data_IF_747118780194
#
_entry.id   IF_747118780194
#
_cell.length_a   1.000
_cell.length_b   1.000
_cell.length_c   1.000
_cell.angle_alpha   90.00
_cell.angle_beta   90.00
_cell.angle_gamma   90.00
#
_symmetry.space_group_name_H-M   'P 1'
#
loop_
_entity.id
_entity.type
_entity.pdbx_description
1 polymer ?
#
# COMPACT_ATOMS: atom_id res chain seq x y z
N UNK A 1 -30.54 -3.96 -25.16
CA UNK A 1 -31.12 -5.42 -25.92
C UNK A 1 -32.42 -5.63 -26.06
N UNK A 2 -33.60 -4.91 -24.90
CA UNK A 2 -34.69 -5.40 -25.25
C UNK A 2 -35.60 -4.25 -26.20
N UNK A 3 -35.13 -3.00 -26.93
CA UNK A 3 -35.54 -2.20 -27.48
C UNK A 3 -35.51 -2.74 -29.23
N UNK A 4 -34.50 -3.43 -29.29
CA UNK A 4 -34.24 -4.23 -30.32
C UNK A 4 -34.63 -5.37 -30.75
N UNK A 5 -35.26 -6.22 -29.78
CA UNK A 5 -36.09 -7.28 -30.17
C UNK A 5 -37.56 -6.63 -30.60
N UNK A 6 -37.55 -5.52 -29.72
CA UNK A 6 -39.26 -5.07 -30.46
C UNK A 6 -39.50 -4.88 -31.49
N UNK A 7 -37.80 -3.74 -32.01
CA UNK A 7 -37.99 -3.67 -33.56
C UNK A 7 -38.22 -5.06 -34.19
N UNK A 8 -37.41 -5.97 -34.16
CA UNK A 8 -37.11 -7.32 -34.86
C UNK A 8 -38.58 -8.32 -35.19
N UNK A 9 -39.28 -8.03 -33.74
CA UNK A 9 -40.82 -8.38 -33.74
C UNK A 9 -41.75 -7.65 -35.02
N UNK A 10 -42.10 -5.82 -34.90
CA UNK A 10 -42.21 -5.34 -35.76
C UNK A 10 -42.10 -5.76 -36.69
N UNK A 11 -40.56 -5.80 -37.14
CA UNK A 11 -40.12 -5.90 -38.82
C UNK A 11 -41.05 -7.08 -39.08
N UNK A 12 -40.92 -8.47 -38.16
CA UNK A 12 -41.73 -9.53 -38.15
C UNK A 12 -43.34 -9.80 -38.82
N UNK A 13 -43.81 -8.57 -37.83
CA UNK A 13 -45.67 -8.35 -38.18
C UNK A 13 -45.77 -8.00 -39.26
N UNK A 14 -44.55 -6.89 -39.78
CA UNK A 14 -44.50 -6.27 -40.96
C UNK A 14 -45.07 -6.46 -42.35
N UNK A 15 -43.36 -7.70 -42.09
CA UNK A 15 -43.31 -9.01 -43.24
C UNK A 15 -44.72 -9.73 -43.09
N UNK A 16 -45.01 -9.94 -42.14
CA UNK A 16 -46.13 -11.35 -42.53
C UNK A 16 -47.39 -10.44 -42.57
N UNK A 17 -47.65 -9.38 -42.47
CA UNK A 17 -48.75 -8.64 -42.93
C UNK A 17 -48.48 -7.64 -44.06
N UNK A 18 -47.68 -7.81 -44.34
CA UNK A 18 -46.89 -7.37 -46.55
C UNK A 18 -47.29 -8.16 -47.06
N UNK A 19 -47.11 -9.91 -47.00
CA UNK A 19 -47.09 -10.89 -47.51
C UNK A 19 -48.69 -11.81 -47.41
N UNK A 20 -49.25 -11.62 -46.28
CA UNK A 20 -50.20 -11.87 -45.73
C UNK A 20 -51.65 -11.01 -47.28
N UNK A 21 -51.27 -9.66 -46.91
CA UNK A 21 -52.59 -8.91 -47.71
C UNK A 21 -52.78 -8.22 -48.77
N UNK A 22 -51.30 -8.09 -49.27
CA UNK A 22 -50.13 -7.58 -50.19
C UNK A 22 -50.22 -5.65 -50.29
N UNK A 23 -51.02 -5.52 -49.43
CA UNK A 23 -50.99 -4.13 -49.07
C UNK A 23 -49.64 -2.98 -49.43
N UNK A 24 -49.29 -2.59 -49.86
CA UNK A 24 -48.32 -1.38 -50.49
C UNK A 24 -47.53 -0.98 -49.03
N UNK A 25 -48.31 -0.21 -48.35
CA UNK A 25 -48.40 0.34 -47.50
C UNK A 25 -47.41 -0.46 -46.11
N UNK A 26 -47.73 -2.15 -46.28
CA UNK A 26 -46.60 -2.75 -45.57
C UNK A 26 -45.47 -2.93 -46.02
N UNK A 27 -45.10 -3.06 -46.84
CA UNK A 27 -43.86 -2.80 -47.85
C UNK A 27 -42.92 -1.77 -47.09
N UNK A 28 -43.55 -0.63 -47.73
CA UNK A 28 -43.27 0.95 -47.61
C UNK A 28 -42.50 0.71 -45.91
N UNK A 29 -43.91 0.40 -44.80
CA UNK A 29 -43.54 0.15 -43.61
C UNK A 29 -41.99 -0.77 -43.34
N UNK A 30 -42.14 -2.09 -43.99
CA UNK A 30 -40.90 -3.06 -43.86
C UNK A 30 -39.39 -1.93 -44.30
N UNK A 31 -39.39 -1.66 -45.37
CA UNK A 31 -38.20 -0.89 -46.02
C UNK A 31 -37.97 0.07 -45.49
N UNK A 32 -38.79 0.79 -44.78
CA UNK A 32 -38.51 1.78 -43.84
C UNK A 32 -37.74 1.49 -42.20
N UNK A 33 -38.60 0.04 -41.78
CA UNK A 33 -37.48 -0.24 -40.57
C UNK A 33 -36.40 -0.60 -40.84
N UNK A 34 -36.15 -1.38 -41.84
CA UNK A 34 -35.21 -2.30 -42.49
C UNK A 34 -33.71 -1.01 -42.45
N UNK A 35 -34.19 0.13 -43.52
CA UNK A 35 -33.54 1.13 -43.29
C UNK A 35 -33.17 1.94 -42.61
N UNK A 36 -34.08 1.87 -41.44
CA UNK A 36 -33.81 2.88 -40.01
C UNK A 36 -32.87 1.82 -39.28
N UNK A 37 -33.07 0.71 -39.26
CA UNK A 37 -31.82 -0.31 -38.37
C UNK A 37 -30.14 -0.87 -39.37
N UNK A 38 -30.25 -0.27 -40.68
CA UNK A 38 -29.05 -0.54 -41.17
C UNK A 38 -28.81 1.11 -41.49
N UNK A 39 -29.27 1.71 -40.98
CA UNK A 39 -28.45 3.45 -41.14
C UNK A 39 -28.11 3.71 -40.31
N UNK A 40 -29.01 2.56 -38.60
CA UNK A 40 -28.46 2.66 -37.55
C UNK A 40 -27.19 2.23 -36.82
N UNK A 41 -27.12 1.06 -37.53
CA UNK A 41 -25.39 -0.07 -37.24
C UNK A 41 -24.37 1.17 -37.88
N UNK A 42 -25.20 1.57 -39.53
CA UNK A 42 -23.69 2.51 -39.98
C UNK A 42 -23.24 3.48 -39.55
N UNK A 43 -24.28 4.37 -38.50
CA UNK A 43 -23.96 5.45 -38.31
C UNK A 43 -22.53 4.80 -36.84
N UNK A 44 -23.40 3.84 -36.09
CA UNK A 44 -22.48 3.31 -35.10
C UNK A 44 -20.95 3.10 -36.06
N UNK A 45 -21.02 2.24 -36.67
CA UNK A 45 -19.39 2.07 -37.28
C UNK A 45 -18.70 3.63 -37.86
N UNK A 46 -19.62 4.12 -38.47
CA UNK A 46 -18.83 5.07 -39.04
C UNK A 46 -18.34 6.49 -37.95
N UNK A 47 -19.34 6.29 -36.84
CA UNK A 47 -18.93 7.16 -35.22
C UNK A 47 -17.58 6.78 -35.05
N UNK A 48 -17.47 5.39 -34.99
CA UNK A 48 -16.42 5.15 -34.14
C UNK A 48 -14.97 4.54 -35.33
N UNK A 49 -15.10 4.93 -36.81
CA UNK A 49 -14.00 4.69 -37.84
C UNK A 49 -13.15 6.20 -37.65
N UNK A 50 -12.01 5.63 -37.54
CA UNK A 50 -11.30 6.97 -38.20
C UNK A 50 -10.66 7.73 -36.96
N UNK A 51 -11.35 7.19 -35.46
CA UNK A 51 -10.60 8.26 -34.25
C UNK A 51 -9.65 7.21 -34.11
N UNK A 52 -8.22 8.15 -33.78
CA UNK A 52 -7.23 7.86 -32.42
C UNK A 52 -7.30 8.80 -31.12
N UNK A 53 -6.53 7.48 -30.28
CA UNK A 53 -6.55 8.03 -29.17
C UNK A 53 -5.42 7.70 -28.25
N UNK A 54 -4.79 8.77 -27.32
CA UNK A 54 -3.75 8.12 -27.08
C UNK A 54 -3.86 8.46 -25.56
N UNK A 55 -3.27 7.82 -24.19
CA UNK A 55 -3.63 8.24 -23.00
C UNK A 55 -2.28 8.38 -23.10
N UNK A 56 -1.93 9.59 -21.93
CA UNK A 56 -0.48 9.89 -21.42
C UNK A 56 -1.12 9.70 -19.98
N UNK A 57 -0.41 8.99 -19.61
CA UNK A 57 -0.40 8.66 -17.64
C UNK A 57 0.44 9.39 -16.98
N UNK A 58 0.33 9.85 -16.11
CA UNK A 58 1.94 9.84 -15.64
C UNK A 58 2.23 9.00 -14.78
N UNK A 59 3.49 8.53 -14.93
CA UNK A 59 4.31 7.43 -14.51
C UNK A 59 5.04 8.06 -13.23
N UNK A 60 4.86 7.91 -12.23
CA UNK A 60 5.73 8.01 -10.87
C UNK A 60 5.36 7.30 -9.82
N UNK A 61 6.21 7.27 -8.91
CA UNK A 61 5.78 6.76 -7.36
C UNK A 61 4.62 7.21 -7.27
N UNK A 62 3.53 6.74 -6.99
CA UNK A 62 1.85 7.28 -6.55
C UNK A 62 2.07 6.99 -4.94
N UNK A 63 1.40 7.70 -4.09
CA UNK A 63 1.20 7.34 -2.56
C UNK A 63 -0.49 6.99 -2.14
N UNK A 64 -1.02 6.69 -1.62
CA UNK A 64 -2.24 6.84 -1.18
C UNK A 64 -2.69 8.36 -0.86
N UNK A 65 -3.93 8.74 -1.06
CA UNK A 65 -3.96 10.26 -1.20
C UNK A 65 -3.60 11.13 -2.14
N UNK A 66 -2.45 10.49 -3.35
CA UNK A 66 -2.10 11.31 -4.64
C UNK A 66 -3.05 11.32 -5.36
N UNK A 67 -3.36 12.02 -6.25
CA UNK A 67 -4.28 11.98 -7.35
C UNK A 67 -3.17 11.72 -8.62
N UNK A 68 -4.25 10.75 -9.39
CA UNK A 68 -3.28 10.15 -10.89
C UNK A 68 -4.33 11.12 -11.86
N UNK A 69 -3.56 11.73 -12.69
CA UNK A 69 -3.98 12.38 -14.30
C UNK A 69 -4.06 11.36 -14.86
N UNK A 70 -4.91 11.53 -15.88
CA UNK A 70 -4.99 10.99 -17.15
C UNK A 70 -5.08 11.85 -17.99
N UNK A 71 -4.08 12.23 -19.34
CA UNK A 71 -4.31 13.34 -20.37
C UNK A 71 -4.96 11.99 -21.19
N UNK A 72 -6.39 12.82 -22.03
CA UNK A 72 -6.23 11.49 -22.97
C UNK A 72 -6.54 12.63 -24.45
N UNK A 73 -5.58 12.67 -25.31
CA UNK A 73 -5.52 13.03 -26.73
C UNK A 73 -6.70 12.42 -27.60
N UNK A 74 -7.61 13.13 -27.88
CA UNK A 74 -8.80 12.49 -28.72
C UNK A 74 -8.97 13.09 -30.24
N UNK A 75 -8.42 12.46 -31.17
CA UNK A 75 -8.38 12.58 -32.45
C UNK A 75 -9.49 12.08 -33.58
N UNK A 76 -10.16 12.50 -34.21
CA UNK A 76 -11.13 12.48 -35.03
C UNK A 76 -10.09 12.77 -36.75
N UNK A 77 -10.04 11.43 -37.19
CA UNK A 77 -8.89 11.31 -38.14
C UNK A 77 -9.68 11.28 -39.71
N UNK A 78 -11.60 11.40 -39.08
CA UNK A 78 -11.88 10.86 -40.69
C UNK A 78 -12.83 12.10 -41.38
N UNK A 79 -12.97 12.42 -42.33
CA UNK A 79 -14.12 14.17 -42.79
C UNK A 79 -15.77 14.00 -42.36
N UNK A 80 -15.69 12.68 -41.43
CA UNK A 80 -17.36 12.91 -40.96
C UNK A 80 -17.53 13.45 -39.21
N UNK A 81 -18.12 14.10 -38.82
CA UNK A 81 -18.43 14.32 -37.04
C UNK A 81 -18.37 13.33 -36.44
N UNK A 82 -18.13 12.84 -35.39
CA UNK A 82 -18.32 12.26 -34.55
C UNK A 82 -19.69 12.85 -33.27
N UNK A 83 -20.36 12.20 -32.95
CA UNK A 83 -21.39 12.74 -32.15
C UNK A 83 -21.66 11.48 -30.94
N UNK A 84 -21.56 12.22 -29.81
CA UNK A 84 -22.36 11.58 -28.50
C UNK A 84 -21.64 10.27 -28.23
N UNK A 85 -19.79 10.64 -28.74
CA UNK A 85 -18.89 9.50 -28.42
C UNK A 85 -18.66 9.55 -26.81
N UNK A 86 -19.38 8.82 -25.84
CA UNK A 86 -18.52 7.94 -24.20
C UNK A 86 -17.55 7.54 -24.15
N UNK A 87 -16.73 8.37 -23.83
CA UNK A 87 -15.29 7.88 -23.56
C UNK A 87 -15.41 7.14 -21.97
N UNK A 88 -14.38 6.10 -21.32
CA UNK A 88 -14.34 5.96 -19.92
C UNK A 88 -13.06 5.32 -20.61
N UNK A 89 -12.31 5.76 -19.26
CA UNK A 89 -11.17 4.83 -18.82
C UNK A 89 -11.18 3.76 -18.21
N UNK A 90 -10.93 2.57 -18.50
CA UNK A 90 -11.12 1.73 -17.54
C UNK A 90 -9.50 1.28 -16.48
N UNK A 91 -10.09 1.77 -15.54
CA UNK A 91 -9.35 1.47 -14.19
C UNK A 91 -10.05 0.66 -13.24
N UNK A 92 -8.96 -0.31 -12.29
CA UNK A 92 -9.66 -0.61 -11.45
C UNK A 92 -9.20 0.03 -10.12
N UNK A 93 -9.40 1.04 -10.08
CA UNK A 93 -8.71 1.83 -8.94
C UNK A 93 -10.37 2.41 -8.04
N UNK A 94 -10.32 2.01 -6.51
CA UNK A 94 -11.11 2.45 -5.86
C UNK A 94 -12.07 3.79 -6.36
N UNK A 95 -13.45 3.79 -6.58
CA UNK A 95 -13.66 4.97 -6.96
C UNK A 95 -14.68 5.19 -8.46
N UNK A 96 -15.14 6.32 -8.77
CA UNK A 96 -16.31 6.46 -9.86
C UNK A 96 -15.54 6.26 -10.90
N UNK A 97 -15.43 5.35 -11.78
CA UNK A 97 -15.26 5.38 -13.14
C UNK A 97 -15.03 6.53 -14.01
N UNK A 98 -13.89 7.27 -14.27
CA UNK A 98 -13.79 8.45 -15.05
C UNK A 98 -13.67 8.31 -16.40
N UNK A 99 -14.95 9.01 -16.82
CA UNK A 99 -14.83 9.16 -18.36
C UNK A 99 -15.80 10.41 -18.73
N UNK A 100 -16.18 10.57 -19.97
CA UNK A 100 -16.18 12.13 -20.54
C UNK A 100 -16.98 11.83 -22.13
N UNK A 101 -18.12 12.49 -22.09
CA UNK A 101 -19.06 12.86 -23.21
C UNK A 101 -19.03 13.64 -24.10
N UNK A 102 -18.49 13.75 -25.23
CA UNK A 102 -17.94 14.70 -26.27
C UNK A 102 -18.53 14.54 -28.09
N UNK A 103 -17.96 15.56 -28.63
CA UNK A 103 -18.55 15.54 -29.98
C UNK A 103 -17.24 16.04 -30.68
N UNK A 104 -16.73 15.57 -32.01
CA UNK A 104 -15.74 15.96 -32.83
C UNK A 104 -16.12 16.18 -33.80
N UNK A 105 -15.70 17.67 -34.14
CA UNK A 105 -15.66 18.08 -35.92
C UNK A 105 -14.60 17.12 -36.87
N UNK A 106 -15.02 16.92 -37.94
CA UNK A 106 -14.18 16.36 -38.91
C UNK A 106 -12.47 16.91 -38.71
N UNK A 107 -11.50 15.85 -38.73
CA UNK A 107 -10.10 16.53 -38.72
C UNK A 107 -9.81 16.88 -36.98
N UNK A 108 -10.94 17.06 -36.13
CA UNK A 108 -10.24 17.73 -34.99
C UNK A 108 -9.82 16.80 -33.68
N UNK A 109 -9.06 17.48 -32.93
CA UNK A 109 -8.61 16.78 -31.94
C UNK A 109 -9.04 17.81 -30.62
N UNK A 110 -9.26 16.74 -29.65
CA UNK A 110 -9.65 17.37 -28.24
C UNK A 110 -8.75 16.72 -27.24
N UNK A 111 -8.27 17.55 -26.09
CA UNK A 111 -7.35 17.10 -25.09
C UNK A 111 -8.80 17.24 -23.63
N UNK A 112 -8.66 16.18 -22.88
CA UNK A 112 -9.28 16.31 -22.02
C UNK A 112 -8.75 15.33 -21.02
N UNK A 113 -8.56 15.98 -19.78
CA UNK A 113 -7.73 15.89 -18.54
C UNK A 113 -8.61 15.26 -17.29
N UNK A 114 -8.81 13.66 -16.96
CA UNK A 114 -9.48 13.23 -15.88
C UNK A 114 -8.56 12.85 -14.48
N UNK A 115 -9.35 12.93 -13.41
CA UNK A 115 -8.15 12.86 -12.15
C UNK A 115 -8.81 11.40 -11.66
N UNK A 116 -8.17 10.90 -10.90
CA UNK A 116 -8.97 9.61 -10.17
C UNK A 116 -7.73 9.23 -9.02
N UNK A 117 -8.45 9.87 -7.42
CA UNK A 117 -7.93 9.51 -5.88
C UNK A 117 -7.19 8.38 -5.67
N UNK A 118 -6.30 8.24 -5.16
CA UNK A 118 -5.51 6.93 -5.00
C UNK A 118 -5.99 6.55 -3.33
N UNK A 119 -7.09 6.00 -2.91
CA UNK A 119 -7.85 5.94 -1.82
C UNK A 119 -6.95 4.49 -1.00
N UNK A 120 -6.29 3.81 -1.89
CA UNK A 120 -6.14 2.44 -0.97
C UNK A 120 -4.33 2.14 -1.80
N UNK A 121 -3.81 1.59 -0.82
CA UNK A 121 -2.44 0.95 -1.52
C UNK A 121 -2.27 -0.21 -2.69
N UNK A 122 -1.81 -0.36 -3.35
CA UNK A 122 -1.82 -2.03 -4.14
C UNK A 122 -1.45 -1.84 -5.70
N UNK A 123 -1.85 -2.70 -6.39
CA UNK A 123 -1.20 -2.75 -7.48
C UNK A 123 -2.50 -2.41 -8.59
N UNK A 124 -2.49 -1.80 -9.16
CA UNK A 124 -3.72 -1.10 -9.69
C UNK A 124 -3.48 -1.21 -11.70
N UNK A 125 -4.41 -1.26 -12.12
CA UNK A 125 -4.75 -1.32 -13.89
C UNK A 125 -5.30 -0.25 -13.99
N UNK A 126 -4.36 0.32 -15.02
CA UNK A 126 -4.62 1.76 -15.71
C UNK A 126 -5.00 1.60 -17.15
N UNK A 127 -6.63 1.74 -17.42
CA UNK A 127 -6.45 1.76 -18.97
C UNK A 127 -6.96 0.39 -19.35
N UNK A 128 -7.38 -0.58 -20.77
CA UNK A 128 -7.50 0.56 -21.46
C UNK A 128 -8.40 1.63 -21.50
N UNK A 129 -8.79 2.87 -22.48
CA UNK A 129 -9.48 3.52 -22.67
C UNK A 129 -10.55 3.00 -23.95
N UNK A 130 -12.16 2.63 -22.97
CA UNK A 130 -12.99 2.08 -24.00
C UNK A 130 -13.84 3.50 -24.36
N UNK A 131 -13.95 3.42 -26.29
CA UNK A 131 -15.01 4.81 -26.82
C UNK A 131 -16.42 4.00 -26.53
N UNK A 132 -17.95 4.35 -26.17
CA UNK A 132 -18.98 4.44 -26.99
C UNK A 132 -19.33 4.67 -27.93
N UNK A 133 -20.09 4.63 -28.91
CA UNK A 133 -20.80 5.64 -30.01
C UNK A 133 -22.56 4.46 -29.94
N UNK A 134 -23.76 5.23 -29.37
CA UNK A 134 -24.57 5.01 -29.29
C UNK A 134 -25.70 5.66 -30.77
N UNK A 135 -26.31 4.86 -31.05
CA UNK A 135 -27.08 5.52 -32.05
C UNK A 135 -28.50 6.34 -31.53
N UNK A 136 -28.91 7.49 -32.65
CA UNK A 136 -29.61 8.30 -32.64
C UNK A 136 -31.19 7.57 -31.58
N UNK A 137 -31.21 6.16 -32.18
CA UNK A 137 -32.42 5.87 -31.92
C UNK A 137 -32.33 4.96 -30.36
N UNK A 138 -31.16 4.47 -29.85
CA UNK A 138 -29.83 3.81 -28.77
C UNK A 138 -30.75 2.05 -29.11
N UNK A 139 -30.53 1.95 -30.16
CA UNK A 139 -31.01 0.51 -30.88
C UNK A 139 -29.49 -0.68 -30.15
N UNK A 140 -28.15 0.21 -30.94
CA UNK A 140 -26.80 -0.51 -30.97
C UNK A 140 -26.23 0.56 -30.02
N UNK A 141 -25.43 -0.26 -29.24
CA UNK A 141 -24.19 0.55 -28.09
C UNK A 141 -22.73 -0.16 -28.86
N UNK A 142 -22.01 0.52 -29.88
CA UNK A 142 -20.93 -0.38 -30.46
C UNK A 142 -19.72 0.43 -29.45
N UNK A 143 -18.67 -0.56 -29.24
CA UNK A 143 -18.09 0.03 -28.73
C UNK A 143 -15.90 -0.16 -29.50
N UNK A 144 -15.41 0.86 -29.25
CA UNK A 144 -14.05 0.24 -29.83
C UNK A 144 -13.05 0.59 -28.20
N UNK A 145 -11.59 -0.07 -28.10
CA UNK A 145 -11.12 -0.16 -27.40
C UNK A 145 -9.67 0.72 -27.66
N UNK A 146 -9.15 1.39 -27.38
CA UNK A 146 -7.77 1.90 -27.10
C UNK A 146 -6.45 2.31 -26.62
N UNK A 147 -5.23 1.77 -26.43
CA UNK A 147 -4.01 1.97 -25.87
C UNK A 147 -4.29 0.43 -25.26
N UNK A 148 -3.23 0.24 -24.08
CA UNK A 148 -2.76 -0.92 -23.50
C UNK A 148 -3.17 -0.36 -22.18
N UNK A 149 -3.47 -1.59 -21.11
CA UNK A 149 -3.63 -1.42 -19.74
C UNK A 149 -1.51 -1.48 -19.25
N UNK A 150 -1.65 -0.50 -18.36
CA UNK A 150 -0.75 -0.02 -17.47
C UNK A 150 -0.94 -0.10 -15.94
N UNK A 151 0.23 -1.03 -15.65
CA UNK A 151 0.11 -0.80 -13.88
C UNK A 151 0.44 0.12 -13.41
N UNK A 152 0.00 0.75 -12.10
CA UNK A 152 0.73 1.76 -11.76
C UNK A 152 0.79 0.83 -9.48
N UNK A 153 1.96 0.91 -9.14
CA UNK A 153 2.29 0.50 -7.88
C UNK A 153 1.67 1.90 -7.00
N UNK A 154 0.66 1.73 -6.16
CA UNK A 154 0.16 2.85 -5.01
C UNK A 154 0.80 2.65 -3.53
N UNK A 155 2.01 3.19 -3.44
CA UNK A 155 2.60 2.56 -2.37
C UNK A 155 1.72 3.32 -0.94
N UNK A 156 1.96 2.75 0.12
CA UNK A 156 1.54 3.78 1.49
C UNK A 156 1.79 4.95 2.16
N UNK A 157 1.71 5.93 2.55
CA UNK A 157 1.80 7.02 2.49
C UNK A 157 2.67 6.87 4.17
N UNK A 158 3.56 7.29 4.18
CA UNK A 158 4.98 7.11 5.32
C UNK A 158 4.24 8.81 5.95
N UNK A 159 4.15 8.75 7.02
CA UNK A 159 4.21 9.99 8.37
C UNK A 159 5.38 10.62 8.80
N UNK A 160 5.83 11.52 8.56
CA UNK A 160 7.12 12.05 9.69
C UNK A 160 7.08 11.81 10.75
N UNK A 161 7.79 11.22 11.81
CA UNK A 161 7.53 10.85 13.35
C UNK A 161 8.86 11.89 14.41
N UNK A 162 8.81 12.76 14.34
CA UNK A 162 9.82 13.62 14.72
C UNK A 162 10.07 13.18 16.00
N UNK A 163 9.15 12.72 17.15
CA UNK A 163 9.15 12.06 18.51
C UNK A 163 9.23 10.96 18.66
N UNK A 164 8.80 9.94 17.95
CA UNK A 164 9.69 8.66 17.89
C UNK A 164 10.49 8.12 19.15
N UNK A 165 10.99 7.29 19.55
CA UNK A 165 11.78 6.66 20.34
C UNK A 165 11.55 5.26 21.03
N UNK A 166 12.81 4.75 20.55
CA UNK A 166 12.27 3.26 21.05
C UNK A 166 12.31 2.60 22.60
N UNK A 167 13.21 3.35 23.05
CA UNK A 167 12.96 3.17 24.53
C UNK A 167 12.96 4.85 25.55
N UNK A 168 12.50 4.90 26.47
CA UNK A 168 11.97 5.97 27.61
C UNK A 168 13.52 6.31 27.69
N UNK A 169 14.40 5.29 28.17
CA UNK A 169 16.02 5.64 28.30
C UNK A 169 17.01 7.01 27.25
N UNK A 170 16.72 6.15 26.15
CA UNK A 170 16.61 7.64 25.21
C UNK A 170 16.88 9.01 25.08
N UNK A 171 15.51 8.90 25.77
CA UNK A 171 14.71 10.39 25.57
C UNK A 171 15.37 11.04 27.08
N UNK A 172 15.64 10.73 28.22
CA UNK A 172 16.73 11.02 29.34
C UNK A 172 17.95 11.64 29.20
N UNK A 173 18.86 11.00 28.05
CA UNK A 173 19.93 10.62 27.78
C UNK A 173 19.78 12.05 26.57
N UNK A 174 19.19 12.50 25.50
CA UNK A 174 18.68 13.72 24.75
C UNK A 174 18.72 14.77 25.64
N UNK A 175 17.98 15.06 26.47
CA UNK A 175 17.62 15.92 27.35
C UNK A 175 18.74 16.31 28.34
N UNK A 176 19.76 15.73 28.47
CA UNK A 176 21.31 16.03 29.56
C UNK A 176 22.27 16.31 28.50
N UNK A 177 22.78 17.54 27.59
CA UNK A 177 23.62 17.49 26.92
C UNK A 177 24.49 16.21 26.48
N UNK A 178 24.81 16.26 25.24
CA UNK A 178 25.28 15.15 24.34
C UNK A 178 27.19 15.31 25.12
N UNK A 179 26.89 14.07 26.14
CA UNK A 179 28.29 13.32 26.49
C UNK A 179 28.37 12.17 25.53
N UNK A 180 29.29 12.20 24.72
CA UNK A 180 29.36 11.19 23.98
C UNK A 180 30.26 10.57 24.80
N UNK A 181 29.56 9.24 25.44
CA UNK A 181 30.04 8.38 26.28
C UNK A 181 30.71 6.99 24.58
N UNK A 182 31.77 7.42 24.40
CA UNK A 182 32.75 6.45 23.63
C UNK A 182 33.50 5.49 24.36
N UNK A 183 32.59 4.75 24.86
CA UNK A 183 33.14 3.27 25.80
C UNK A 183 32.49 2.73 24.27
N UNK A 184 33.50 2.53 23.22
CA UNK A 184 33.34 1.65 22.51
C UNK A 184 34.10 0.06 22.84
N UNK A 185 33.26 -1.03 23.80
CA UNK A 185 33.90 -1.87 24.05
C UNK A 185 33.71 -2.59 22.56
N UNK A 186 35.10 -2.84 21.63
CA UNK A 186 35.43 -3.23 20.82
C UNK A 186 35.14 -5.16 20.84
N UNK A 187 34.15 -5.75 21.12
CA UNK A 187 33.98 -7.03 20.59
C UNK A 187 34.49 -7.06 19.00
N UNK A 188 36.38 -7.19 18.44
CA UNK A 188 36.52 -7.13 17.50
C UNK A 188 35.62 -9.32 17.12
N UNK A 189 35.24 -9.23 15.78
CA UNK A 189 34.50 -9.99 14.97
C UNK A 189 35.47 -11.03 14.14
N UNK A 190 36.09 -10.27 13.54
CA UNK A 190 37.13 -10.93 12.99
C UNK A 190 38.77 -10.27 12.62
N UNK A 191 39.42 -11.22 12.77
CA UNK A 191 40.69 -10.60 12.83
C UNK A 191 41.16 -10.80 10.70
N UNK A 192 41.56 -9.87 10.18
CA UNK A 192 42.13 -9.97 9.07
C UNK A 192 43.51 -9.58 8.75
N UNK A 193 44.36 -9.86 7.86
CA UNK A 193 45.18 -9.54 7.36
C UNK A 193 45.71 -8.26 7.09
N UNK A 194 46.52 -7.22 7.42
CA UNK A 194 46.71 -5.74 7.17
C UNK A 194 46.88 -5.60 5.86
N UNK A 195 46.36 -4.45 5.09
CA UNK A 195 46.38 -4.10 4.03
C UNK A 195 46.78 -2.83 3.95
N UNK A 196 47.83 -2.59 2.82
CA UNK A 196 47.95 -0.45 2.83
C UNK A 196 46.94 0.17 2.95
N UNK A 197 46.65 0.88 3.78
CA UNK A 197 45.95 2.48 3.70
C UNK A 197 45.00 1.88 4.81
N UNK A 198 45.07 0.50 5.72
CA UNK A 198 44.10 0.52 6.89
C UNK A 198 44.41 1.33 8.47
N UNK A 199 44.01 1.86 9.31
CA UNK A 199 44.72 2.31 10.62
C UNK A 199 45.73 1.60 11.52
N UNK A 200 46.60 2.17 11.34
CA UNK A 200 47.97 1.73 12.34
C UNK A 200 46.80 1.70 13.52
N UNK A 201 46.27 2.48 14.27
CA UNK A 201 45.44 2.00 15.41
C UNK A 201 44.65 0.79 15.61
N UNK A 202 44.42 0.15 14.66
CA UNK A 202 43.35 -1.03 14.60
C UNK A 202 43.89 -2.30 14.90
N UNK A 203 45.29 -2.11 14.62
CA UNK A 203 46.46 -3.35 15.00
C UNK A 203 46.52 -4.32 16.07
N UNK A 204 45.95 -5.62 15.96
CA UNK A 204 45.60 -6.61 17.31
C UNK A 204 46.92 -7.10 17.47
N UNK A 205 47.64 -6.25 18.35
CA UNK A 205 49.45 -7.06 18.76
C UNK A 205 49.51 -8.42 19.00
N UNK A 206 48.44 -8.58 20.00
CA UNK A 206 48.29 -9.87 20.17
C UNK A 206 48.77 -11.09 19.29
N UNK A 207 48.18 -11.45 18.14
CA UNK A 207 47.38 -12.05 17.46
C UNK A 207 48.70 -11.53 16.57
N UNK A 208 48.83 -10.31 15.76
CA UNK A 208 50.45 -9.81 14.84
C UNK A 208 51.46 -10.90 15.25
N UNK A 209 51.82 -11.03 17.19
CA UNK A 209 52.82 -11.48 17.75
C UNK A 209 53.18 -12.83 17.42
N UNK A 210 51.76 -13.14 17.44
CA UNK A 210 51.46 -15.19 17.49
C UNK A 210 51.79 -15.57 15.86
N UNK A 211 51.21 -14.82 14.95
CA UNK A 211 51.04 -14.86 13.85
C UNK A 211 52.29 -14.39 12.76
N UNK A 212 53.06 -13.55 13.02
CA UNK A 212 53.96 -13.25 12.61
C UNK A 212 53.76 -12.40 11.34
N UNK A 213 52.28 -11.85 11.33
CA UNK A 213 51.69 -11.05 9.85
C UNK A 213 50.81 -9.90 10.98
N UNK A 214 50.77 -8.49 10.50
CA UNK A 214 50.13 -7.61 11.10
C UNK A 214 48.80 -7.80 10.99
N UNK A 215 48.10 -8.01 11.87
CA UNK A 215 46.01 -8.21 11.88
C UNK A 215 45.82 -6.89 12.38
N UNK A 216 44.88 -6.87 12.14
CA UNK A 216 43.78 -5.87 12.30
C UNK A 216 42.91 -6.20 12.48
N UNK A 217 42.13 -5.71 13.46
CA UNK A 217 40.76 -5.76 14.13
C UNK A 217 39.72 -5.26 13.12
N UNK A 218 38.93 -6.33 12.11
CA UNK A 218 37.75 -5.98 11.66
C UNK A 218 36.81 -5.54 12.56
N UNK A 219 35.79 -4.91 12.69
CA UNK A 219 34.88 -4.50 13.15
C UNK A 219 33.75 -4.49 11.98
N UNK A 220 32.39 -5.86 12.61
CA UNK A 220 31.97 -5.60 11.95
C UNK A 220 30.60 -4.59 12.44
N UNK A 221 31.18 -3.31 11.76
CA UNK A 221 30.01 -2.27 12.23
C UNK A 221 29.05 -2.30 11.75
N UNK A 222 28.27 -2.89 11.23
CA UNK A 222 26.97 -3.74 10.57
C UNK A 222 25.78 -4.50 11.29
N UNK A 223 26.50 -5.12 12.66
CA UNK A 223 25.53 -6.04 13.64
C UNK A 223 24.71 -4.63 14.48
N UNK A 224 25.61 -3.80 14.86
CA UNK A 224 24.85 -2.67 15.99
C UNK A 224 23.78 -2.00 15.55
N UNK A 225 22.71 -1.98 16.11
CA UNK A 225 22.06 -1.06 16.31
C UNK A 225 21.26 -1.21 14.70
N UNK A 226 20.60 -2.61 14.15
CA UNK A 226 19.95 -3.24 13.22
C UNK A 226 18.32 -2.83 14.03
N UNK A 227 17.55 -2.53 13.25
CA UNK A 227 16.03 -2.23 13.80
C UNK A 227 15.09 -3.39 13.00
N UNK A 228 14.10 -4.31 13.67
CA UNK A 228 13.67 -5.12 13.09
C UNK A 228 12.15 -4.34 13.03
N UNK A 229 11.37 -4.60 12.17
CA UNK A 229 9.80 -4.15 12.33
C UNK A 229 9.28 -5.52 12.07
N UNK A 230 8.85 -6.13 13.13
CA UNK A 230 7.71 -7.60 13.31
C UNK A 230 5.96 -6.92 12.54
N UNK A 231 5.58 -6.94 11.43
CA UNK A 231 4.64 -6.60 11.28
C UNK A 231 3.15 -7.60 11.15
N UNK A 232 2.41 -7.47 12.21
CA UNK A 232 1.07 -8.51 11.97
C UNK A 232 0.10 -8.32 11.08
N UNK A 233 0.22 -9.33 10.21
CA UNK A 233 -0.95 -9.32 9.07
C UNK A 233 -1.72 -10.61 9.31
N UNK A 234 -1.60 -10.85 10.14
CA UNK A 234 -2.66 -11.88 10.69
C UNK A 234 -4.28 -11.81 10.29
N UNK A 235 -5.31 -12.57 9.64
CA UNK A 235 -6.02 -11.85 9.07
C UNK A 235 -7.13 -11.71 10.42
N UNK A 236 -7.60 -13.01 11.16
CA UNK A 236 -8.11 -13.17 12.24
C UNK A 236 -8.21 -11.85 13.45
N UNK A 237 -7.10 -11.27 13.45
CA UNK A 237 -6.81 -10.11 14.60
C UNK A 237 -6.95 -8.94 14.10
N UNK A 238 -7.33 -8.61 12.87
CA UNK A 238 -7.82 -7.52 11.86
C UNK A 238 -8.91 -7.01 12.14
N UNK A 239 -9.28 -5.91 12.27
CA UNK A 239 -10.72 -4.39 12.15
C UNK A 239 -10.72 -3.56 11.93
N UNK A 240 -12.26 -3.27 11.40
CA UNK A 240 -11.97 -2.32 10.15
C UNK A 240 -12.82 -2.33 9.44
N UNK A 241 -13.07 -1.60 8.44
CA UNK A 241 -13.76 -1.39 6.65
C UNK A 241 -12.89 -1.52 6.15
N UNK A 242 -13.25 -1.55 5.18
CA UNK A 242 -12.16 -2.19 3.24
C UNK A 242 -11.09 -0.64 3.34
N UNK A 243 -11.67 0.38 3.60
CA UNK A 243 -10.17 1.45 3.12
C UNK A 243 -9.71 1.55 4.73
N UNK A 244 -10.38 2.26 5.57
CA UNK A 244 -9.94 2.63 6.72
C UNK A 244 -10.05 1.18 8.11
N UNK A 245 -8.99 0.49 8.24
CA UNK A 245 -9.13 -0.73 8.97
C UNK A 245 -7.92 -0.70 10.12
N UNK A 246 -7.18 -1.95 10.64
CA UNK A 246 -5.78 -1.93 11.76
C UNK A 246 -4.54 -2.65 10.87
N UNK A 247 -4.56 -3.17 9.73
CA UNK A 247 -3.99 -3.61 8.89
C UNK A 247 -3.59 -2.63 7.86
N UNK A 248 -4.57 -1.78 7.20
CA UNK A 248 -3.62 -0.27 6.65
C UNK A 248 -2.79 0.82 7.21
N UNK A 249 -3.33 0.79 8.44
CA UNK A 249 -2.87 2.09 9.73
C UNK A 249 -1.88 1.11 10.50
N UNK A 250 -1.64 -0.29 10.52
CA UNK A 250 0.05 -0.96 10.75
C UNK A 250 0.70 -0.67 9.46
N UNK A 251 0.59 -0.98 8.65
CA UNK A 251 1.45 -1.00 7.09
C UNK A 251 1.76 0.75 7.03
N UNK A 252 0.86 1.82 7.62
CA UNK A 252 1.44 3.49 7.42
C UNK A 252 2.56 3.41 8.87
N UNK A 253 2.10 2.44 9.78
CA UNK A 253 3.17 3.11 10.80
C UNK A 253 4.46 2.17 10.04
N UNK A 254 4.44 1.34 9.54
CA UNK A 254 5.43 0.23 9.24
C UNK A 254 6.58 1.01 8.60
N UNK A 255 5.78 1.83 7.48
CA UNK A 255 6.40 2.71 6.36
C UNK A 255 7.14 3.72 7.27
N UNK A 256 6.10 4.53 7.91
CA UNK A 256 6.87 5.92 8.86
C UNK A 256 7.82 5.35 9.92
N UNK A 257 7.96 4.61 10.54
CA UNK A 257 8.96 3.60 11.28
C UNK A 257 9.88 3.61 10.39
N UNK A 258 10.32 3.35 9.33
CA UNK A 258 11.32 2.71 8.61
C UNK A 258 11.83 3.80 8.20
N UNK A 259 11.12 5.30 7.39
CA UNK A 259 11.40 6.21 6.79
C UNK A 259 12.31 6.59 8.07
N UNK A 260 11.71 6.39 9.09
CA UNK A 260 12.38 7.36 10.73
C UNK A 260 13.75 6.68 10.87
N UNK A 261 13.58 5.36 10.91
CA UNK A 261 15.06 4.91 11.57
C UNK A 261 16.35 4.55 10.45
N UNK A 262 16.13 4.79 9.32
CA UNK A 262 16.34 5.10 8.14
C UNK A 262 17.11 6.37 7.99
N UNK A 263 16.03 7.28 8.40
CA UNK A 263 16.80 9.23 8.83
C UNK A 263 17.46 9.11 9.38
N UNK A 264 17.51 7.91 10.68
CA UNK A 264 18.55 7.92 12.07
C UNK A 264 20.00 6.88 11.22
N UNK A 265 19.73 6.94 10.31
CA UNK A 265 21.21 6.00 9.62
C UNK A 265 21.29 4.55 10.24
N UNK A 266 19.82 4.13 11.04
CA UNK A 266 19.96 2.72 11.22
C UNK A 266 19.37 1.81 10.51
N UNK A 267 20.21 0.40 10.34
CA UNK A 267 19.41 -0.87 9.14
C UNK A 267 18.43 -0.78 9.64
N UNK A 268 17.60 -1.23 8.75
CA UNK A 268 16.00 -1.31 8.86
C UNK A 268 15.88 -2.73 8.50
N UNK A 269 15.18 -3.71 8.94
CA UNK A 269 14.65 -4.65 8.29
C UNK A 269 13.30 -4.70 8.83
N UNK A 270 12.30 -5.69 7.83
CA UNK A 270 11.27 -6.04 7.95
C UNK A 270 10.65 -7.45 8.05
N UNK A 271 9.67 -7.85 8.58
CA UNK A 271 9.35 -9.00 8.94
C UNK A 271 7.70 -8.86 9.03
N UNK A 272 6.76 -9.69 8.07
CA UNK A 272 5.02 -9.69 7.81
C UNK A 272 5.20 -11.20 7.69
N UNK A 273 4.11 -11.62 8.50
CA UNK A 273 3.39 -12.82 7.80
C UNK A 273 1.33 -12.46 7.30
N UNK A 274 2.04 -12.22 6.01
CA UNK A 274 0.40 -11.95 5.44
C UNK A 274 0.10 -13.18 4.20
N UNK A 275 -0.46 -12.33 3.18
CA UNK A 275 -0.66 -13.90 2.18
C UNK A 275 0.43 -14.84 1.82
N UNK A 276 1.55 -13.81 1.92
CA UNK A 276 3.22 -14.98 2.03
C UNK A 276 4.00 -14.18 3.30
N UNK A 277 4.74 -15.07 3.22
CA UNK A 277 6.00 -14.41 4.50
C UNK A 277 6.84 -13.37 3.25
N UNK A 278 6.76 -12.56 3.78
CA UNK A 278 7.65 -11.44 3.58
C UNK A 278 9.06 -11.39 4.72
N UNK A 279 10.37 -10.97 4.46
CA UNK A 279 11.39 -11.02 4.64
C UNK A 279 12.35 -10.18 4.58
N UNK A 280 12.76 -8.88 4.77
CA UNK A 280 13.57 -8.01 4.08
C UNK A 280 14.98 -7.69 5.29
N UNK A 281 16.07 -8.65 5.08
CA UNK A 281 16.61 -7.95 6.19
C UNK A 281 17.55 -6.81 6.40
N UNK A 282 18.03 -6.49 7.22
CA UNK A 282 19.11 -4.94 7.61
C UNK A 282 19.32 -4.61 6.85
N UNK A 283 19.17 -3.58 6.54
CA UNK A 283 20.25 -2.87 5.26
C UNK A 283 20.00 -1.22 5.52
N UNK A 284 21.14 -0.45 4.94
CA UNK A 284 21.28 1.38 5.11
C UNK A 284 21.16 1.27 3.71
N UNK A 285 20.31 1.28 2.73
CA UNK A 285 20.36 1.97 1.94
C UNK A 285 19.01 2.30 1.22
N UNK A 286 19.38 3.46 0.55
CA UNK A 286 17.95 4.14 -0.17
C UNK A 286 16.92 3.41 -1.45
N UNK A 287 17.87 1.87 -1.15
CA UNK A 287 17.15 1.46 -2.05
C UNK A 287 16.17 0.22 -1.14
N UNK A 288 16.70 -0.11 0.03
CA UNK A 288 15.46 -0.72 0.85
C UNK A 288 14.23 -0.06 1.28
N UNK A 289 14.65 1.04 1.33
CA UNK A 289 13.44 2.16 1.39
C UNK A 289 12.33 1.84 0.41
N UNK A 290 12.80 2.05 -0.94
CA UNK A 290 11.74 1.61 -1.91
C UNK A 290 11.11 -0.08 -2.17
N UNK A 291 12.34 -0.58 -1.47
CA UNK A 291 11.82 -2.26 -1.41
C UNK A 291 10.78 -2.70 -0.36
N UNK A 292 10.84 -1.77 0.44
CA UNK A 292 9.84 -1.90 2.31
C UNK A 292 8.75 -1.78 1.74
N UNK A 293 8.83 -0.13 0.88
CA UNK A 293 7.30 0.30 0.42
C UNK A 293 7.02 -0.47 -0.64
N UNK A 294 7.41 -1.05 -1.45
CA UNK A 294 7.25 -2.06 -2.74
C UNK A 294 6.23 -3.10 -1.79
N UNK A 295 7.14 -3.55 -1.05
CA UNK A 295 6.58 -4.99 -0.55
C UNK A 295 5.40 -4.39 0.66
N UNK A 296 5.45 -3.12 1.22
CA UNK A 296 4.14 -2.94 2.31
C UNK A 296 2.66 -2.23 1.36
N UNK A 297 3.20 -2.19 0.05
CA UNK A 297 2.13 -1.87 -0.83
C UNK A 297 1.36 -3.13 -2.02
N UNK A 298 2.16 -4.25 -1.39
CA UNK A 298 1.33 -5.14 -2.02
C UNK A 298 0.83 -6.31 -0.97
N UNK A 299 1.54 -6.08 0.23
CA UNK A 299 1.12 -7.25 1.46
C UNK A 299 -0.47 -6.96 1.81
N UNK A 300 -1.03 -7.92 1.74
CA UNK A 300 -2.29 -8.52 2.25
C UNK A 300 -2.61 -8.64 3.33
N UNK A 301 -3.42 -8.29 4.91
CA UNK A 301 -3.21 -9.18 5.96
C UNK A 301 -4.36 -10.54 5.61
N UNK A 302 -3.88 -11.33 5.06
CA UNK A 302 -4.09 -12.81 5.24
C UNK A 302 -3.70 -13.55 5.71
N UNK A 303 -2.72 -13.63 6.45
CA UNK A 303 -1.78 -14.31 7.47
C UNK A 303 -2.86 -15.23 8.46
N UNK A 304 -2.60 -16.44 8.13
CA UNK A 304 -2.98 -17.53 9.04
C UNK A 304 -1.91 -18.08 10.32
N UNK A 305 -0.87 -17.28 10.37
CA UNK A 305 0.77 -18.03 11.26
C UNK A 305 0.33 -16.55 12.50
N UNK A 306 0.39 -17.47 13.89
CA UNK A 306 0.23 -16.20 14.57
C UNK A 306 1.39 -15.22 14.83
N UNK A 307 1.11 -14.14 15.44
CA UNK A 307 2.16 -13.50 15.38
C UNK A 307 3.59 -14.23 16.50
N UNK A 308 2.94 -15.22 17.49
CA UNK A 308 4.27 -15.62 18.79
C UNK A 308 5.24 -16.50 17.37
N UNK A 309 4.87 -17.25 16.27
CA UNK A 309 5.54 -17.74 15.74
C UNK A 309 6.37 -16.88 14.63
N UNK A 310 6.07 -15.82 13.95
CA UNK A 310 6.56 -15.30 13.58
C UNK A 310 7.72 -14.85 14.30
N UNK A 311 7.54 -13.76 15.83
CA UNK A 311 8.45 -13.26 17.08
C UNK A 311 9.64 -14.91 17.11
N UNK A 312 9.05 -16.36 17.16
CA UNK A 312 10.06 -17.16 17.38
C UNK A 312 11.05 -17.40 16.04
N UNK A 313 10.75 -17.47 14.60
CA UNK A 313 11.24 -17.36 13.81
C UNK A 313 12.36 -16.42 13.15
N UNK A 314 11.99 -15.21 14.25
CA UNK A 314 13.01 -14.12 14.16
C UNK A 314 14.04 -13.87 14.53
N UNK A 315 13.82 -15.04 15.89
CA UNK A 315 15.13 -15.19 16.71
C UNK A 315 16.33 -15.40 16.56
N UNK A 316 16.59 -16.05 15.76
CA UNK A 316 17.85 -17.04 15.05
C UNK A 316 18.62 -15.59 14.15
N UNK A 317 17.67 -14.51 13.75
CA UNK A 317 18.16 -13.53 12.53
C UNK A 317 18.72 -12.74 13.58
N UNK A 318 18.81 -12.34 14.68
CA UNK A 318 18.35 -11.03 15.61
C UNK A 318 20.61 -10.90 15.85
N UNK A 319 20.60 -9.98 15.98
CA UNK A 319 22.05 -9.79 16.30
C UNK A 319 22.16 -9.65 17.77
N UNK A 320 23.04 -9.42 18.15
CA UNK A 320 23.68 -9.12 19.95
C UNK A 320 23.20 -7.27 20.13
N UNK A 321 22.70 -6.74 19.07
CA UNK A 321 22.49 -5.49 19.90
C UNK A 321 21.46 -4.54 18.47
N UNK A 322 20.21 -5.95 18.25
CA UNK A 322 19.44 -5.43 17.60
C UNK A 322 17.89 -4.71 18.06
N UNK A 323 17.44 -3.68 17.86
CA UNK A 323 15.66 -3.59 18.45
C UNK A 323 14.84 -4.09 17.63
N UNK A 324 13.89 -4.17 18.43
CA UNK A 324 12.82 -4.76 17.74
C UNK A 324 11.97 -3.76 18.25
N UNK A 325 10.57 -3.62 16.65
CA UNK A 325 9.32 -3.10 16.92
C UNK A 325 8.69 -3.77 16.54
N UNK A 326 7.53 -4.04 17.46
CA UNK A 326 6.48 -4.91 16.99
C UNK A 326 5.02 -4.00 16.59
N UNK A 327 4.10 -4.43 15.73
CA UNK A 327 3.24 -3.57 15.55
C UNK A 327 2.11 -4.44 15.31
N UNK A 328 1.01 -4.35 15.89
CA UNK A 328 0.07 -5.74 16.05
C UNK A 328 -0.98 -4.93 16.34
N UNK A 329 -2.45 -5.49 16.08
CA UNK A 329 -3.88 -5.26 16.93
C UNK A 329 -4.27 -6.39 17.94
N UNK A 330 -3.15 -7.22 17.63
CA UNK A 330 -3.47 -8.69 18.44
C UNK A 330 -3.35 -8.25 20.31
N UNK A 331 -4.62 -9.13 20.77
CA UNK A 331 -4.57 -9.59 22.02
C UNK A 331 -4.26 -10.41 22.63
N UNK A 332 -3.34 -11.25 21.77
CA UNK A 332 -3.10 -12.77 22.20
C UNK A 332 -1.88 -13.16 23.42
N UNK A 333 -2.27 -13.22 24.40
CA UNK A 333 -0.75 -13.07 25.41
C UNK A 333 0.20 -14.13 24.90
N UNK A 334 0.41 -15.14 23.96
CA UNK A 334 1.40 -16.14 23.80
C UNK A 334 2.78 -15.36 22.87
N UNK A 335 2.37 -14.64 22.10
CA UNK A 335 3.06 -13.43 21.25
C UNK A 335 3.70 -12.45 22.08
N UNK A 336 3.28 -12.01 23.54
CA UNK A 336 4.30 -11.64 24.64
C UNK A 336 4.75 -11.91 25.19
N UNK A 337 4.16 -13.37 25.48
CA UNK A 337 5.70 -14.51 26.01
C UNK A 337 6.47 -14.45 25.21
N UNK A 338 6.54 -14.78 23.83
CA UNK A 338 7.27 -14.70 22.81
C UNK A 338 8.44 -13.92 22.66
N UNK A 339 8.20 -12.72 22.72
CA UNK A 339 8.60 -11.42 22.93
C UNK A 339 9.17 -11.21 24.00
N UNK A 340 8.40 -11.66 25.01
CA UNK A 340 9.91 -11.47 26.80
C UNK A 340 11.04 -12.26 26.55
N UNK A 341 10.99 -13.62 25.75
CA UNK A 341 12.34 -14.41 25.65
C UNK A 341 13.66 -13.38 24.52
N UNK A 342 12.49 -12.41 24.09
CA UNK A 342 13.83 -11.73 23.38
C UNK A 342 14.13 -10.76 24.00
N UNK A 343 13.14 -9.71 24.88
CA UNK A 343 13.90 -8.70 25.98
C UNK A 343 15.08 -9.20 27.03
N UNK A 344 14.64 -10.46 26.97
CA UNK A 344 15.84 -11.35 28.40
C UNK A 344 17.37 -10.80 27.58
N UNK A 345 17.63 -10.15 26.25
CA UNK A 345 19.12 -10.17 25.97
C UNK A 345 19.18 -8.40 26.15
N UNK A 346 19.92 -7.90 25.48
CA UNK A 346 20.17 -6.26 25.31
C UNK A 346 19.61 -5.90 24.28
N UNK A 347 18.44 -6.60 24.15
CA UNK A 347 17.80 -5.92 23.15
C UNK A 347 16.49 -4.73 23.03
N UNK A 348 16.35 -3.95 22.56
CA UNK A 348 15.59 -2.65 22.55
C UNK A 348 14.26 -3.18 22.00
N UNK A 349 12.91 -2.88 22.54
CA UNK A 349 11.61 -3.58 22.14
C UNK A 349 10.75 -1.99 22.52
N UNK A 350 9.93 -1.80 21.19
CA UNK A 350 8.92 -1.34 21.61
C UNK A 350 7.83 -1.72 20.64
N UNK A 351 6.24 -1.48 21.04
CA UNK A 351 5.49 -2.18 20.78
C UNK A 351 4.10 -1.20 20.24
N UNK A 352 3.79 -1.18 19.08
CA UNK A 352 3.04 -0.29 18.51
C UNK A 352 1.87 -0.85 18.23
N UNK A 353 0.64 -0.81 19.63
CA UNK A 353 -0.54 -1.86 19.97
C UNK A 353 -1.87 -0.94 19.12
N UNK A 354 -2.27 -1.80 17.86
CA UNK A 354 -3.68 -1.26 17.35
C UNK A 354 -4.68 -1.56 18.44
N UNK A 355 -5.38 -0.27 18.65
CA UNK A 355 -6.71 -0.66 19.55
C UNK A 355 -7.78 -1.08 18.58
N UNK A 356 -7.89 -2.36 18.50
CA UNK A 356 -8.89 -3.16 17.16
C UNK A 356 -10.40 -2.51 17.76
N UNK A 357 -11.14 -2.86 19.05
CA UNK A 357 -11.97 -2.05 19.77
C UNK A 357 -12.21 -0.54 19.27
N UNK A 358 -11.52 0.10 18.69
CA UNK A 358 -11.50 1.89 18.22
C UNK A 358 -12.03 1.25 16.95
N UNK A 359 -11.79 0.16 15.84
CA UNK A 359 -11.85 -0.32 14.63
C UNK A 359 -13.17 -0.60 14.66
N UNK A 360 -13.79 -0.97 15.29
CA UNK A 360 -15.30 -2.18 15.43
C UNK A 360 -15.00 -3.27 15.77
N UNK A 361 -13.61 -3.46 16.25
CA UNK A 361 -13.05 -5.04 16.89
C UNK A 361 -13.85 -5.12 18.24
N UNK A 362 -13.25 -6.24 18.86
CA UNK A 362 -13.28 -6.88 20.23
C UNK A 362 -12.56 -6.55 20.92
N UNK A 363 -12.42 -6.53 22.43
CA UNK A 363 -11.34 -6.99 23.13
C UNK A 363 -11.14 -5.56 23.84
N UNK A 364 -9.89 -5.38 24.97
CA UNK A 364 -9.85 -4.82 25.82
C UNK A 364 -7.99 -4.72 26.02
N UNK A 365 -7.05 -3.92 25.61
CA UNK A 365 -5.47 -3.71 25.44
C UNK A 365 -5.11 -3.31 26.82
N UNK A 366 -5.88 -3.40 27.75
CA UNK A 366 -5.20 -2.93 29.13
C UNK A 366 -4.16 -4.39 29.66
N UNK A 367 -4.94 -5.73 29.30
CA UNK A 367 -4.10 -6.69 30.06
C UNK A 367 -2.54 -7.00 29.11
N UNK A 368 -2.50 -6.19 27.97
CA UNK A 368 -1.74 -6.68 27.80
C UNK A 368 -1.00 -5.59 27.60
N UNK A 369 -1.21 -4.30 27.52
CA UNK A 369 -0.33 -2.93 28.10
C UNK A 369 0.30 -2.95 29.66
N UNK A 370 -0.43 -3.57 30.12
CA UNK A 370 -0.02 -4.03 31.89
C UNK A 370 1.12 -4.96 31.88
N UNK A 371 0.83 -5.98 31.42
CA UNK A 371 1.82 -7.38 30.76
C UNK A 371 3.48 -6.80 30.46
N UNK A 372 3.32 -6.15 29.20
CA UNK A 372 4.45 -5.00 28.60
C UNK A 372 5.02 -3.92 29.74
N UNK A 373 4.03 -3.34 29.96
CA UNK A 373 4.92 -2.66 31.03
C UNK A 373 5.74 -2.95 31.71
N UNK A 374 4.74 -4.21 32.76
CA UNK A 374 5.84 -4.85 33.85
C UNK A 374 6.83 -5.33 33.17
N UNK A 375 7.85 -5.12 31.93
CA UNK A 375 8.62 -5.88 31.24
C UNK A 375 9.59 -4.21 30.81
N UNK A 376 8.95 -3.46 30.49
CA UNK A 376 10.13 -2.11 30.59
C UNK A 376 10.04 -2.18 29.23
N UNK A 377 8.76 -2.43 28.40
CA UNK A 377 8.22 -2.22 26.95
C UNK A 377 8.23 -1.13 26.83
N UNK A 378 8.03 -0.31 26.11
CA UNK A 378 7.97 0.93 25.14
C UNK A 378 6.39 0.64 24.34
N UNK A 379 5.82 1.09 24.85
CA UNK A 379 4.04 0.74 24.33
C UNK A 379 3.42 2.22 23.88
N UNK A 380 2.76 1.97 22.35
CA UNK A 380 2.41 3.25 21.83
C UNK A 380 1.15 2.16 21.27
N UNK A 381 -0.20 3.37 21.51
CA UNK A 381 -1.35 3.23 21.48
C UNK A 381 -1.78 3.70 20.32
N UNK A 382 -2.18 3.03 19.31
CA UNK A 382 -3.22 3.91 17.84
C UNK A 382 -4.54 3.68 18.05
N UNK A 383 -4.91 4.45 17.95
CA UNK A 383 -7.01 4.24 17.60
C UNK A 383 -7.39 5.22 16.47
N UNK A 384 -8.62 4.71 16.36
CA UNK A 384 -9.04 4.90 15.00
C UNK A 384 -9.11 6.08 14.87
N UNK A 385 -8.71 7.25 13.81
CA UNK A 385 -9.01 8.76 13.32
C UNK A 385 -7.79 9.39 14.70
N UNK A 386 -6.49 8.63 15.16
CA UNK A 386 -5.80 9.40 15.81
C UNK A 386 -4.67 9.59 14.70
N UNK A 387 -4.02 11.05 14.85
CA UNK A 387 -2.84 11.25 13.65
C UNK A 387 -1.76 10.34 14.50
N UNK A 388 -1.10 9.45 13.70
CA UNK A 388 -0.25 8.65 13.69
C UNK A 388 1.35 9.43 14.07
N UNK A 389 1.68 10.69 14.10
CA UNK A 389 2.46 11.10 14.63
C UNK A 389 2.42 11.83 15.75
N UNK A 390 1.79 11.69 16.68
CA UNK A 390 0.88 12.39 17.73
C UNK A 390 1.00 10.91 18.79
N UNK A 391 0.04 9.73 17.97
CA UNK A 391 -0.18 8.39 18.63
C UNK A 391 1.28 7.47 18.84
N UNK A 392 2.21 8.26 17.84
CA UNK A 392 3.50 7.64 18.30
C UNK A 392 4.86 8.40 18.53
N UNK A 393 4.18 9.83 19.55
CA UNK A 393 4.94 10.27 20.34
C UNK A 393 5.19 9.80 21.50
N UNK A 394 6.40 9.62 22.09
CA UNK A 394 7.00 9.23 23.01
C UNK A 394 6.45 9.80 24.58
N UNK A 395 5.89 10.89 24.46
CA UNK A 395 4.86 11.89 25.84
C UNK A 395 3.73 11.17 25.74
N UNK A 396 2.97 10.52 24.90
CA UNK A 396 1.71 9.46 24.72
C UNK A 396 2.25 8.15 25.40
N UNK A 397 3.48 7.64 24.75
CA UNK A 397 3.19 6.82 25.65
C UNK A 397 3.58 6.40 27.34
N UNK A 398 4.50 7.45 27.45
CA UNK A 398 4.50 7.75 29.35
C UNK A 398 3.47 8.20 30.15
N UNK A 399 2.47 8.99 28.75
CA UNK A 399 1.25 9.55 29.99
C UNK A 399 -0.08 9.07 30.00
N UNK A 400 -0.39 7.85 29.68
CA UNK A 400 -1.42 6.85 29.91
C UNK A 400 -1.10 6.14 31.36
N UNK A 401 -1.87 6.80 32.20
CA UNK A 401 -1.89 5.94 33.70
C UNK A 401 -2.87 4.70 33.51
N UNK A 402 -2.45 3.82 34.01
CA UNK A 402 -3.03 2.50 34.12
C UNK A 402 -4.33 2.90 35.18
N UNK A 403 -5.64 3.08 34.13
CA UNK A 403 -7.01 3.42 35.27
C UNK A 403 -6.84 2.23 36.20
N UNK A 404 -6.38 2.62 37.31
CA UNK A 404 -7.41 1.35 38.56
C UNK A 404 -8.56 1.52 38.66
N UNK A 405 -9.31 0.14 38.37
CA UNK A 405 -10.43 -0.34 38.31
C UNK A 405 -10.31 -0.26 40.20
N UNK A 406 -10.73 0.64 40.71
CA UNK A 406 -10.78 0.21 42.25
C UNK A 406 -12.51 -0.01 42.13
N UNK A 407 -12.48 -1.52 42.64
CA UNK A 407 -13.59 -2.17 42.82
C UNK A 407 -14.28 -1.62 44.35
N UNK A 408 -15.70 -1.35 43.48
CA UNK A 408 -16.65 -0.95 44.60
C UNK A 408 -16.92 -1.97 45.23
N UNK A 409 -16.33 -2.51 46.71
CA UNK A 409 -16.08 -2.97 47.40
C UNK A 409 -17.47 -1.76 48.40
N UNK A 410 -18.98 -1.70 48.31
CA UNK A 410 -19.51 -1.46 49.25
C UNK A 410 -20.80 -2.09 49.35
N UNK A 411 -21.10 -2.77 50.86
CA UNK A 411 -22.04 -3.24 51.49
C UNK A 411 -23.02 -3.55 51.27
#
# INVERSE_FOLDING_TARGET
MKRLYVILIIIGVALYSAMATGFTVFYILLYALIAALASSLLWGYFNLAGLNISARRQSGLARVSDEVETDLYIRNKSPLPKLLLEIQDMQDLPGPATGTMLNLAPFQTVHWTGSASLLKRGVYALGPVRVYSTDLFGLFRLHRTFGRVQEIVVYPTAVDLPLFQLSVAEGLQQGVGQRRSYEVTPSASTLREYVEGDSLRRIHWPSTLRTNKLMVKQFDADMRDQVWIILDLQRNVQAGGEIENTAEVAITAAASLSWKMLSMDRPVGLIAQGDQYYLIPPQRSATVHQRLLGMLATAQAEGTEPLSEVIRRIRSQLGVSSSVIVITPSLEPLWVQALDVLVSGRTQTAVVLLDAASFGGTGDTALVRAHLQSKGTTIYVVRRGHDLSEALDIRGAISEPVVRIEGSHSA
#
